data_IF_078493450637
#
_entry.id   IF_078493450637
#
_cell.length_a   1.000
_cell.length_b   1.000
_cell.length_c   1.000
_cell.angle_alpha   90.00
_cell.angle_beta   90.00
_cell.angle_gamma   90.00
#
_symmetry.space_group_name_H-M   'P 1'
#
loop_
_entity.id
_entity.type
_entity.pdbx_description
1 polymer ?
#
# COMPACT_ATOMS: atom_id res chain seq x y z
N UNK A 1 -24.67 19.49 -5.30
CA UNK A 1 -24.03 18.63 -4.69
C UNK A 1 -24.07 17.91 -5.69
N UNK A 2 -22.94 16.68 -5.80
CA UNK A 2 -23.19 15.61 -6.75
C UNK A 2 -23.74 14.61 -5.72
N UNK A 3 -24.92 13.60 -6.42
CA UNK A 3 -25.50 12.67 -5.56
C UNK A 3 -24.47 11.04 -5.00
N UNK A 4 -23.60 11.61 -6.30
CA UNK A 4 -22.53 10.74 -6.22
C UNK A 4 -21.48 11.43 -5.92
N UNK A 5 -20.11 10.33 -5.12
CA UNK A 5 -18.63 10.71 -5.39
C UNK A 5 -18.06 9.77 -6.09
N UNK A 6 -17.77 10.09 -6.57
CA UNK A 6 -17.34 9.92 -8.41
C UNK A 6 -14.92 9.85 -8.51
N UNK A 7 -14.90 8.48 -8.27
CA UNK A 7 -13.11 8.56 -8.10
C UNK A 7 -12.82 8.55 -9.62
N UNK A 8 -12.21 9.09 -10.24
CA UNK A 8 -11.44 9.44 -12.06
C UNK A 8 -10.41 8.18 -11.71
N UNK A 9 -10.42 8.26 -12.89
CA UNK A 9 -8.31 7.40 -13.74
C UNK A 9 -8.06 9.01 -13.50
N UNK A 10 -6.54 8.90 -12.99
CA UNK A 10 -5.57 10.50 -13.10
C UNK A 10 -4.79 10.00 -13.93
N UNK A 11 -4.55 10.45 -15.49
CA UNK A 11 -4.14 10.28 -16.24
C UNK A 11 -3.09 11.13 -16.40
N UNK A 12 -1.67 10.80 -15.77
CA UNK A 12 -0.38 11.49 -14.75
C UNK A 12 -1.37 13.02 -14.15
N UNK A 13 -1.94 12.76 -13.46
CA UNK A 13 -2.30 13.66 -12.25
C UNK A 13 -3.99 14.47 -13.00
N UNK A 14 -4.25 14.41 -14.91
CA UNK A 14 -5.47 14.80 -15.04
C UNK A 14 -6.83 13.91 -14.86
N UNK A 15 -7.68 14.36 -14.46
CA UNK A 15 -8.83 13.71 -14.27
C UNK A 15 -9.38 13.24 -15.23
N UNK A 16 -9.81 11.91 -15.18
CA UNK A 16 -10.80 11.41 -16.59
C UNK A 16 -11.83 10.45 -15.83
N UNK A 17 -13.10 10.88 -16.39
CA UNK A 17 -13.93 9.60 -15.99
C UNK A 17 -14.11 9.19 -17.35
N UNK A 18 -14.24 7.70 -16.51
CA UNK A 18 -14.43 6.79 -17.54
C UNK A 18 -15.63 6.26 -17.85
N UNK A 19 -16.24 6.12 -19.18
CA UNK A 19 -17.49 5.47 -19.33
C UNK A 19 -17.71 3.72 -18.47
N UNK A 20 -16.38 3.06 -18.46
CA UNK A 20 -16.55 1.79 -17.29
C UNK A 20 -16.81 2.40 -16.27
N UNK A 21 -17.33 2.30 -15.28
CA UNK A 21 -17.08 2.35 -13.83
C UNK A 21 -17.53 0.93 -12.82
N UNK A 22 -17.11 0.82 -11.62
CA UNK A 22 -17.46 -0.19 -10.74
C UNK A 22 -18.26 0.54 -9.75
N UNK A 23 -18.98 0.14 -9.00
CA UNK A 23 -19.45 0.57 -7.59
C UNK A 23 -18.71 0.04 -6.36
N UNK A 24 -18.76 0.89 -5.22
CA UNK A 24 -18.10 0.30 -4.03
C UNK A 24 -19.30 0.23 -2.76
N UNK A 25 -19.41 -0.46 -2.17
CA UNK A 25 -20.17 -0.15 -0.72
C UNK A 25 -19.62 1.15 -0.16
N UNK A 26 -21.11 1.81 0.39
CA UNK A 26 -20.90 3.11 0.76
C UNK A 26 -22.08 3.26 2.12
N UNK A 27 -22.01 3.87 3.10
CA UNK A 27 -22.34 4.25 4.20
C UNK A 27 -23.40 5.31 3.55
N UNK A 28 -22.81 6.38 2.86
CA UNK A 28 -23.83 7.63 2.96
C UNK A 28 -23.72 7.41 1.37
N UNK A 29 -23.17 8.67 0.43
CA UNK A 29 -23.40 9.00 -1.13
C UNK A 29 -22.57 7.66 -1.83
N UNK A 30 -23.44 7.21 -2.93
CA UNK A 30 -22.29 6.09 -3.66
C UNK A 30 -21.31 6.00 -3.91
N UNK A 31 -20.35 5.94 -4.08
CA UNK A 31 -18.85 5.23 -4.62
C UNK A 31 -18.80 5.05 -5.73
N UNK A 32 -18.90 5.51 -6.85
CA UNK A 32 -18.31 5.33 -8.30
C UNK A 32 -16.78 5.37 -8.47
N UNK A 33 -16.18 4.26 -9.06
CA UNK A 33 -14.91 4.25 -9.66
C UNK A 33 -14.77 4.20 -11.02
N UNK A 34 -14.04 5.61 -11.50
CA UNK A 34 -13.67 4.77 -13.29
C UNK A 34 -12.95 4.17 -13.45
N UNK A 35 -13.08 2.83 -14.44
CA UNK A 35 -12.50 1.94 -14.81
C UNK A 35 -11.71 2.37 -16.20
N UNK A 36 -10.21 2.26 -16.27
CA UNK A 36 -9.24 2.95 -17.28
C UNK A 36 -9.16 1.81 -18.17
N UNK A 37 -9.05 1.90 -19.36
CA UNK A 37 -9.00 0.43 -20.17
C UNK A 37 -7.32 0.50 -20.87
N UNK A 38 -7.11 -0.22 -21.31
CA UNK A 38 -5.64 -0.51 -21.44
C UNK A 38 -5.16 0.37 -22.61
N UNK A 39 -5.48 0.72 -23.41
CA UNK A 39 -5.05 1.52 -24.71
C UNK A 39 -5.23 3.00 -23.99
N UNK A 40 -5.56 3.52 -22.61
CA UNK A 40 -5.45 4.76 -22.68
C UNK A 40 -4.11 4.70 -21.74
N UNK A 41 -4.13 3.67 -20.91
CA UNK A 41 -2.68 3.07 -20.25
C UNK A 41 -1.36 3.66 -21.38
N UNK A 42 -1.62 2.45 -21.96
CA UNK A 42 -0.58 2.70 -23.00
C UNK A 42 -0.06 3.94 -23.74
N UNK A 43 -1.55 4.90 -24.02
CA UNK A 43 -0.99 6.09 -24.66
C UNK A 43 -0.31 7.03 -24.00
N UNK A 44 -0.56 7.04 -22.63
CA UNK A 44 -0.27 7.78 -21.07
C UNK A 44 1.39 7.49 -21.17
N UNK A 45 1.69 6.17 -21.51
CA UNK A 45 2.94 5.64 -21.30
C UNK A 45 3.93 6.46 -21.99
N UNK A 46 3.38 6.46 -23.54
CA UNK A 46 4.15 7.23 -24.49
C UNK A 46 4.53 8.49 -23.89
N UNK A 47 3.79 9.46 -23.19
CA UNK A 47 4.05 11.10 -22.42
C UNK A 47 4.68 10.64 -21.60
N UNK A 48 5.49 10.07 -20.99
CA UNK A 48 5.97 9.43 -19.58
C UNK A 48 7.42 10.36 -19.18
N UNK A 49 8.01 10.97 -20.40
CA UNK A 49 9.53 11.84 -20.71
C UNK A 49 8.67 13.48 -19.79
N UNK A 50 7.55 13.27 -20.04
CA UNK A 50 7.05 14.46 -19.32
C UNK A 50 6.65 14.63 -17.84
N UNK A 51 5.81 13.46 -17.12
CA UNK A 51 6.30 13.60 -15.97
C UNK A 51 7.62 13.57 -14.86
N UNK A 52 8.55 12.29 -15.70
CA UNK A 52 10.51 12.67 -15.43
C UNK A 52 10.48 14.04 -15.31
N UNK A 53 10.42 14.93 -16.54
CA UNK A 53 10.83 16.24 -16.85
C UNK A 53 10.44 16.84 -15.41
N UNK A 54 9.17 16.71 -15.40
CA UNK A 54 8.19 17.53 -14.29
C UNK A 54 8.54 17.23 -12.69
N UNK A 55 9.47 16.21 -12.58
CA UNK A 55 10.35 15.61 -11.08
C UNK A 55 11.22 16.43 -11.18
N UNK A 56 12.33 16.44 -12.44
CA UNK A 56 13.35 16.73 -12.54
C UNK A 56 13.85 18.26 -12.22
N UNK A 57 12.85 19.35 -12.80
CA UNK A 57 12.58 20.41 -12.25
C UNK A 57 12.60 21.04 -11.02
N UNK A 58 12.67 20.05 -10.30
CA UNK A 58 12.08 20.35 -8.59
C UNK A 58 13.39 19.61 -7.93
N UNK A 59 14.08 20.15 -7.30
CA UNK A 59 15.38 19.72 -5.82
C UNK A 59 14.66 18.45 -5.47
N UNK A 60 15.83 17.48 -5.37
CA UNK A 60 14.89 16.57 -4.39
C UNK A 60 14.86 16.81 -3.22
N UNK A 61 16.06 17.19 -2.76
CA UNK A 61 15.43 17.70 -0.97
C UNK A 61 13.97 18.44 -0.85
N UNK A 62 13.46 19.30 -1.99
CA UNK A 62 12.22 20.05 -1.63
C UNK A 62 11.02 18.86 -2.06
N UNK A 63 11.52 18.09 -2.68
CA UNK A 63 10.68 16.80 -2.88
C UNK A 63 10.35 15.78 -1.91
N UNK A 64 11.50 15.96 -0.98
CA UNK A 64 11.39 15.62 0.30
C UNK A 64 10.85 16.24 0.90
N UNK A 65 11.14 17.63 0.80
CA UNK A 65 10.42 18.35 1.86
C UNK A 65 8.33 18.57 1.64
N UNK A 66 7.58 18.28 0.69
CA UNK A 66 6.46 17.84 -0.06
C UNK A 66 6.18 16.93 0.83
N UNK A 67 6.98 15.70 0.51
CA UNK A 67 6.41 14.76 1.15
C UNK A 67 6.21 14.61 2.62
N UNK A 68 7.08 15.11 3.45
CA UNK A 68 6.94 15.03 4.50
C UNK A 68 5.51 15.88 5.00
N UNK A 69 5.60 17.38 4.14
CA UNK A 69 4.44 18.36 4.31
C UNK A 69 2.73 17.03 4.09
N UNK A 70 2.99 16.43 2.81
CA UNK A 70 2.13 15.43 2.65
C UNK A 70 1.76 14.19 3.58
N UNK A 71 2.44 13.90 4.39
CA UNK A 71 2.01 13.12 5.61
C UNK A 71 1.07 13.96 6.59
N UNK A 72 1.23 15.03 7.10
CA UNK A 72 0.14 16.23 7.83
C UNK A 72 -1.52 15.72 7.18
N UNK A 73 -1.08 16.22 5.77
CA UNK A 73 -2.29 16.23 5.07
C UNK A 73 -2.72 15.10 4.66
N UNK A 74 -2.08 13.96 4.59
CA UNK A 74 -3.03 12.53 4.42
C UNK A 74 -3.41 12.04 5.79
N UNK A 75 -2.48 12.65 6.93
CA UNK A 75 -3.70 11.88 8.14
C UNK A 75 -4.06 13.21 8.59
N UNK A 76 -4.57 14.14 8.49
CA UNK A 76 -5.69 15.37 9.12
C UNK A 76 -5.96 15.70 8.01
N UNK A 77 -5.43 16.20 6.61
CA UNK A 77 -6.56 17.14 5.51
C UNK A 77 -7.44 16.44 5.01
N UNK A 78 -8.57 17.60 4.85
CA UNK A 78 -9.89 17.41 4.33
C UNK A 78 -8.77 17.51 2.67
N UNK A 79 -8.83 16.53 1.78
CA UNK A 79 -8.63 16.39 0.50
C UNK A 79 -9.46 15.84 -0.52
N UNK A 80 -9.78 15.81 -1.74
CA UNK A 80 -10.33 16.10 -2.87
C UNK A 80 -10.92 14.56 -2.92
N UNK A 81 -12.20 14.10 -2.88
CA UNK A 81 -13.12 12.69 -2.54
C UNK A 81 -12.87 12.16 -4.12
N UNK A 82 -13.28 13.10 -4.94
CA UNK A 82 -13.25 12.51 -6.41
C UNK A 82 -13.48 13.58 -7.13
N UNK A 83 -14.15 13.56 -8.27
CA UNK A 83 -14.44 14.73 -9.04
C UNK A 83 -14.86 16.10 -8.40
N UNK A 84 -15.06 17.22 -8.37
CA UNK A 84 -15.84 17.97 -7.76
C UNK A 84 -15.07 18.81 -6.99
N UNK A 85 -16.00 19.61 -6.03
CA UNK A 85 -15.28 20.21 -4.48
C UNK A 85 -15.26 19.58 -3.81
N UNK A 86 -15.89 18.55 -3.51
CA UNK A 86 -16.40 17.69 -2.57
C UNK A 86 -15.18 16.96 -1.45
N UNK A 87 -14.65 17.59 -0.79
CA UNK A 87 -13.79 17.07 -0.03
C UNK A 87 -13.70 16.25 1.47
N UNK A 88 -12.96 14.68 1.46
CA UNK A 88 -13.11 14.07 2.16
C UNK A 88 -11.98 13.83 3.19
N UNK A 89 -12.60 13.99 4.37
CA UNK A 89 -12.04 13.49 6.07
C UNK A 89 -11.51 12.41 5.72
N UNK A 90 -10.27 12.42 6.73
CA UNK A 90 -9.71 11.75 7.57
C UNK A 90 -11.24 10.23 8.03
N UNK A 91 -12.11 10.72 8.89
CA UNK A 91 -13.05 10.17 9.13
C UNK A 91 -13.84 9.24 7.82
N UNK A 92 -14.53 10.04 6.83
CA UNK A 92 -14.58 9.60 5.67
C UNK A 92 -13.65 8.68 4.94
N UNK A 93 -12.62 8.88 5.05
CA UNK A 93 -11.86 8.30 4.24
C UNK A 93 -11.67 6.26 5.19
N UNK A 94 -11.63 6.44 6.59
CA UNK A 94 -11.61 5.47 7.53
C UNK A 94 -12.87 4.55 7.48
N UNK A 95 -14.06 5.30 7.21
CA UNK A 95 -15.26 5.10 7.19
C UNK A 95 -15.18 4.14 5.42
N UNK A 96 -15.09 4.72 4.33
CA UNK A 96 -15.10 4.16 3.37
C UNK A 96 -14.01 2.73 3.16
N UNK A 97 -12.99 2.96 3.70
CA UNK A 97 -12.08 2.15 3.52
C UNK A 97 -12.37 0.97 4.40
N UNK A 98 -12.88 1.33 5.65
CA UNK A 98 -13.72 0.04 6.23
C UNK A 98 -15.04 -0.80 5.84
N UNK A 99 -15.68 0.35 5.08
CA UNK A 99 -16.88 -0.59 4.21
C UNK A 99 -16.35 -1.77 3.36
N UNK A 100 -15.77 -1.15 2.57
CA UNK A 100 -15.17 -1.80 1.23
C UNK A 100 -13.92 -3.22 1.50
N UNK A 101 -13.43 -2.87 2.52
CA UNK A 101 -11.98 -3.76 3.00
C UNK A 101 -12.53 -5.12 3.93
N UNK A 102 -13.64 -4.63 4.86
CA UNK A 102 -13.65 -5.21 6.03
C UNK A 102 -13.13 -5.02 7.39
N UNK A 103 -12.02 -3.83 7.03
CA UNK A 103 -10.82 -3.24 8.13
C UNK A 103 -12.09 -2.68 9.28
N UNK A 104 -11.84 -2.82 10.62
CA UNK A 104 -12.22 -1.75 11.86
C UNK A 104 -12.33 -0.23 11.57
N UNK A 105 -12.16 0.62 11.86
CA UNK A 105 -11.85 1.88 11.89
C UNK A 105 -10.40 2.25 12.77
N UNK A 106 -10.57 1.19 13.41
CA UNK A 106 -9.39 1.51 14.32
C UNK A 106 -7.88 0.94 13.88
N UNK A 107 -8.50 -0.02 12.94
CA UNK A 107 -6.92 -0.77 12.05
C UNK A 107 -6.65 0.34 10.51
N UNK A 108 -8.04 0.56 10.22
CA UNK A 108 -7.78 1.81 8.98
C UNK A 108 -7.10 3.31 9.59
N UNK A 109 -7.33 3.55 10.89
CA UNK A 109 -6.26 4.72 11.59
C UNK A 109 -4.97 4.33 11.88
N UNK A 110 -5.01 2.55 12.63
CA UNK A 110 -3.50 2.46 12.45
C UNK A 110 -2.65 2.43 11.28
N UNK A 111 -3.65 1.92 10.05
CA UNK A 111 -2.45 2.18 9.20
C UNK A 111 -2.28 3.39 8.54
N UNK A 112 -3.31 4.16 8.54
CA UNK A 112 -2.97 5.20 8.56
C UNK A 112 -1.53 6.07 8.90
N UNK A 113 -1.37 5.71 10.26
CA UNK A 113 -0.32 6.19 11.03
C UNK A 113 1.04 5.21 10.24
N UNK A 114 0.65 3.95 9.82
CA UNK A 114 2.14 3.51 8.87
C UNK A 114 2.45 4.42 7.91
N UNK A 115 1.33 4.66 6.88
CA UNK A 115 1.85 5.49 5.51
C UNK A 115 2.31 7.20 6.01
N UNK A 116 1.44 7.42 7.26
CA UNK A 116 2.10 8.96 7.45
C UNK A 116 3.37 8.68 8.18
N UNK A 117 4.05 7.54 8.83
CA UNK A 117 5.26 7.40 9.44
C UNK A 117 6.47 7.04 8.17
N UNK A 118 6.22 6.64 7.00
CA UNK A 118 6.68 6.89 5.72
C UNK A 118 7.14 7.55 5.27
N UNK A 119 5.87 8.24 5.31
CA UNK A 119 5.72 9.94 4.65
C UNK A 119 6.59 11.02 4.81
N UNK A 120 6.38 10.90 6.40
CA UNK A 120 7.20 12.18 7.44
C UNK A 120 8.62 11.82 7.53
N UNK A 121 9.03 10.36 7.76
CA UNK A 121 10.90 9.98 7.73
C UNK A 121 10.96 9.34 6.46
N UNK A 122 10.46 9.96 5.33
CA UNK A 122 10.81 9.53 3.96
C UNK A 122 12.90 9.79 3.83
N UNK A 123 13.69 10.83 4.21
CA UNK A 123 14.56 11.23 4.83
C UNK A 123 15.40 9.45 4.79
N UNK A 124 14.80 9.90 6.16
CA UNK A 124 15.52 8.50 7.07
C UNK A 124 15.69 7.38 6.05
N UNK A 125 14.16 6.76 5.16
CA UNK A 125 14.42 5.78 4.43
C UNK A 125 15.12 6.20 2.91
N UNK A 126 15.44 7.48 2.44
CA UNK A 126 16.43 7.29 1.29
C UNK A 126 17.64 6.99 2.15
N UNK A 127 18.01 7.64 3.11
CA UNK A 127 19.38 7.42 3.26
C UNK A 127 19.93 5.84 3.80
N UNK A 128 18.52 5.20 4.43
CA UNK A 128 18.58 3.55 4.65
C UNK A 128 18.83 2.82 2.84
N UNK A 129 18.27 3.06 2.15
CA UNK A 129 18.58 3.01 0.98
C UNK A 129 19.61 3.59 0.28
N UNK A 130 20.36 4.64 0.49
CA UNK A 130 21.48 5.41 -0.08
C UNK A 130 22.68 5.06 0.31
N UNK A 131 22.64 4.44 2.29
CA UNK A 131 23.74 4.39 2.79
C UNK A 131 24.23 5.58 3.65
N UNK A 132 23.44 6.84 3.28
CA UNK A 132 23.31 8.02 3.85
C UNK A 132 24.23 9.18 2.31
N UNK A 133 24.15 8.64 1.25
CA UNK A 133 24.32 9.55 0.52
C UNK A 133 22.86 10.91 0.20
N UNK A 134 23.81 12.42 0.58
CA UNK A 134 23.02 13.45 -0.04
C UNK A 134 22.32 13.63 -1.41
N UNK A 135 20.94 13.72 -0.84
CA UNK A 135 19.85 13.94 -2.19
C UNK A 135 20.17 14.66 -3.42
N UNK A 136 21.03 15.44 -3.14
CA UNK A 136 21.39 15.95 -4.58
C UNK A 136 21.96 14.86 -5.49
N UNK A 137 22.71 13.96 -4.87
CA UNK A 137 22.71 12.62 -5.94
C UNK A 137 21.58 12.23 -6.89
N UNK A 138 20.24 12.69 -6.64
CA UNK A 138 19.23 12.41 -7.40
C UNK A 138 19.20 13.77 -8.47
N UNK A 139 19.61 15.00 -8.08
CA UNK A 139 19.51 15.76 -8.72
C UNK A 139 20.73 16.15 -9.69
N UNK A 140 21.48 16.00 -9.56
CA UNK A 140 23.01 16.00 -9.98
C UNK A 140 23.50 14.31 -11.35
N UNK A 141 22.93 13.76 -10.67
CA UNK A 141 23.56 12.18 -11.05
C UNK A 141 25.10 11.81 -10.16
N UNK A 142 25.78 12.41 -9.93
CA UNK A 142 26.85 12.35 -9.20
C UNK A 142 26.78 12.46 -7.95
N UNK A 143 27.94 11.77 -6.60
CA UNK A 143 28.27 12.94 -5.19
C UNK A 143 29.68 12.44 -5.66
N UNK A 144 30.34 12.87 -4.52
CA UNK A 144 31.30 12.88 -3.99
C UNK A 144 31.57 12.17 -2.25
N UNK A 145 31.96 10.73 -1.83
CA UNK A 145 31.86 10.49 -0.62
C UNK A 145 33.23 9.65 -0.24
N UNK A 146 33.75 10.29 0.98
CA UNK A 146 34.97 9.58 1.31
C UNK A 146 36.25 9.81 0.74
N UNK A 147 36.20 10.91 -0.57
CA UNK A 147 37.19 10.84 -1.91
C UNK A 147 36.47 9.91 -2.90
N UNK A 148 36.25 8.89 -2.81
CA UNK A 148 35.12 8.42 -3.81
C UNK A 148 33.34 9.01 -4.77
N UNK A 149 34.13 8.79 -5.88
CA UNK A 149 33.25 9.57 -7.31
C UNK A 149 31.96 8.45 -7.45
N UNK A 150 30.73 8.77 -6.55
CA UNK A 150 29.70 7.60 -6.82
C UNK A 150 28.87 8.09 -7.94
N UNK A 151 28.42 7.40 -9.14
CA UNK A 151 27.18 7.98 -9.75
C UNK A 151 26.16 7.35 -9.86
N UNK A 152 24.82 7.84 -9.94
CA UNK A 152 23.95 7.35 -10.07
C UNK A 152 22.61 7.54 -11.11
N UNK A 153 22.27 6.37 -12.18
CA UNK A 153 21.49 6.02 -13.16
C UNK A 153 20.57 5.68 -12.87
N UNK A 154 18.85 6.20 -13.34
CA UNK A 154 18.18 5.87 -12.56
C UNK A 154 17.86 4.29 -13.74
N UNK A 155 17.47 3.30 -13.78
CA UNK A 155 16.80 2.10 -14.32
C UNK A 155 16.12 1.88 -14.68
N UNK A 156 14.91 2.82 -14.79
CA UNK A 156 13.61 3.00 -15.26
C UNK A 156 13.07 4.51 -15.32
N UNK A 157 12.33 4.81 -16.21
CA UNK A 157 11.61 6.09 -16.17
C UNK A 157 10.22 6.58 -15.31
N UNK A 158 9.93 5.38 -15.24
CA UNK A 158 8.40 4.89 -14.20
C UNK A 158 8.42 3.68 -13.42
N UNK A 159 7.68 3.62 -12.30
CA UNK A 159 7.92 2.63 -11.25
C UNK A 159 5.97 1.91 -11.74
N UNK A 160 5.71 1.22 -11.90
CA UNK A 160 4.36 0.75 -12.58
C UNK A 160 3.85 0.04 -10.34
N UNK A 161 2.69 -0.21 -10.16
CA UNK A 161 3.05 -1.12 -8.80
C UNK A 161 1.07 -1.61 -8.93
N UNK A 162 0.88 -2.85 -8.78
CA UNK A 162 -0.53 -3.47 -8.67
C UNK A 162 -0.52 -3.82 -7.29
N UNK A 163 -1.29 -2.78 -6.55
CA UNK A 163 -1.94 -2.61 -5.27
C UNK A 163 -2.22 -3.56 -4.66
N UNK A 164 -2.55 -4.36 -3.79
CA UNK A 164 -3.34 -5.17 -2.99
C UNK A 164 -4.70 -4.39 -2.04
N UNK A 165 -5.28 -4.75 -1.39
CA UNK A 165 -6.60 -5.13 -0.94
C UNK A 165 -6.54 -5.19 0.79
N UNK A 166 -5.71 -5.92 1.34
CA UNK A 166 -5.56 -6.30 2.32
C UNK A 166 -4.91 -5.53 3.26
N UNK A 167 -4.40 -4.21 2.92
CA UNK A 167 -3.80 -3.23 3.52
C UNK A 167 -2.91 -2.10 3.22
N UNK A 168 -3.77 -0.97 3.81
CA UNK A 168 -3.28 0.19 3.31
C UNK A 168 -1.81 0.74 3.37
N UNK A 169 -0.59 -0.24 3.99
CA UNK A 169 0.35 0.59 4.55
C UNK A 169 1.28 -0.85 3.43
N UNK A 170 0.88 -0.98 2.66
CA UNK A 170 1.68 -1.49 1.86
C UNK A 170 1.74 -0.20 0.86
N UNK A 171 1.40 0.78 0.45
CA UNK A 171 0.80 1.93 0.01
C UNK A 171 2.63 2.69 0.01
N UNK A 172 3.41 2.42 1.33
CA UNK A 172 4.37 3.10 1.81
C UNK A 172 5.98 2.96 0.85
N UNK A 173 5.73 1.27 0.70
CA UNK A 173 6.63 1.49 -0.68
C UNK A 173 6.89 1.93 -2.17
N UNK A 174 5.77 2.16 -2.38
CA UNK A 174 6.38 3.04 -3.88
C UNK A 174 6.49 4.86 -3.32
N UNK A 175 6.46 4.80 -2.04
CA UNK A 175 6.38 6.48 -1.23
C UNK A 175 7.84 7.26 -2.13
N UNK A 176 9.10 6.95 -2.03
CA UNK A 176 10.76 6.85 -2.25
C UNK A 176 10.14 7.40 -4.04
N UNK A 177 9.74 6.61 -4.61
CA UNK A 177 10.16 6.49 -6.25
C UNK A 177 9.92 8.02 -6.53
N UNK A 178 8.69 8.79 -6.43
CA UNK A 178 8.44 10.20 -6.53
C UNK A 178 9.32 11.29 -6.20
N UNK A 179 10.13 11.28 -4.91
CA UNK A 179 11.46 11.78 -4.33
C UNK A 179 12.75 11.57 -5.33
N UNK A 180 12.89 10.24 -5.31
CA UNK A 180 13.81 9.42 -6.17
C UNK A 180 13.50 9.92 -7.82
N UNK A 181 12.96 11.19 -8.21
CA UNK A 181 12.19 11.69 -9.31
C UNK A 181 11.53 10.47 -10.77
N UNK A 182 11.25 9.48 -9.84
CA UNK A 182 10.49 8.73 -10.45
C UNK A 182 9.11 8.43 -10.88
N UNK A 183 8.44 9.09 -11.71
CA UNK A 183 7.10 9.09 -11.78
C UNK A 183 6.49 7.72 -11.20
N UNK A 184 5.37 7.58 -10.61
CA UNK A 184 4.27 6.22 -9.94
C UNK A 184 3.07 6.39 -11.32
N UNK A 185 3.12 5.00 -11.30
CA UNK A 185 1.81 4.60 -12.83
C UNK A 185 1.30 3.30 -11.46
N UNK A 186 0.07 3.50 -10.89
CA UNK A 186 -0.80 2.79 -9.67
C UNK A 186 -1.89 2.07 -10.48
N UNK A 187 -1.94 1.07 -10.14
CA UNK A 187 -3.48 0.05 -9.77
C UNK A 187 -3.58 -0.11 -8.68
N UNK A 188 -4.86 0.25 -7.86
CA UNK A 188 -5.20 0.45 -6.77
C UNK A 188 -5.87 -0.97 -6.88
N UNK A 189 -5.80 -1.94 -5.36
CA UNK A 189 -6.60 -2.62 -5.14
C UNK A 189 -7.99 -2.39 -5.51
N UNK A 190 -8.79 -3.31 -6.03
CA UNK A 190 -10.56 -3.48 -6.43
C UNK A 190 -11.12 -2.36 -4.94
N UNK A 191 -11.02 -2.92 -3.65
CA UNK A 191 -11.93 -2.74 -2.49
C UNK A 191 -10.96 -1.55 -2.15
N UNK A 192 -9.52 -1.04 -2.46
CA UNK A 192 -8.94 0.08 -1.75
C UNK A 192 -8.36 0.85 -2.42
N UNK A 193 -9.43 1.74 -3.71
CA UNK A 193 -9.10 2.65 -4.33
C UNK A 193 -8.46 3.68 -3.51
N UNK A 194 -9.20 4.11 -2.58
CA UNK A 194 -8.96 5.22 -1.35
C UNK A 194 -7.77 5.82 -0.92
N UNK A 195 -7.07 5.06 -0.26
CA UNK A 195 -5.51 5.13 -0.13
C UNK A 195 -4.57 5.77 -0.98
N UNK A 196 -3.99 4.74 -1.94
CA UNK A 196 -3.29 5.18 -2.83
C UNK A 196 -3.74 6.50 -3.78
N UNK A 197 -5.58 6.97 -3.88
CA UNK A 197 -6.25 7.85 -4.53
C UNK A 197 -5.86 9.61 -3.07
N UNK A 198 -5.76 9.37 -1.78
CA UNK A 198 -6.01 9.89 -0.48
C UNK A 198 -4.28 10.52 -0.90
N UNK A 199 -3.39 9.88 -0.91
CA UNK A 199 -1.99 9.68 -0.92
C UNK A 199 -1.58 10.68 -2.09
N UNK A 200 -1.93 10.01 -2.78
CA UNK A 200 -1.66 11.38 -4.11
C UNK A 200 -2.28 12.86 -4.41
N UNK A 201 -3.35 13.00 -3.86
CA UNK A 201 -4.03 14.21 -3.50
C UNK A 201 -3.52 14.61 -2.39
N UNK A 202 -2.38 14.40 -1.11
CA UNK A 202 -2.32 14.57 -0.02
C UNK A 202 -0.72 15.22 -0.79
N UNK A 203 0.22 14.43 -1.61
CA UNK A 203 1.20 15.03 -2.67
C UNK A 203 1.09 15.89 -3.33
N UNK A 204 -0.07 15.91 -4.30
CA UNK A 204 -0.01 17.24 -4.93
C UNK A 204 -0.57 18.33 -4.05
N UNK A 205 -1.03 18.43 -3.38
CA UNK A 205 -1.27 19.41 -2.42
C UNK A 205 0.01 19.96 -1.84
N UNK A 206 0.81 19.19 -1.30
CA UNK A 206 2.29 19.40 -0.97
C UNK A 206 2.83 20.28 -1.56
N UNK A 207 2.36 19.98 -3.04
CA UNK A 207 3.56 20.60 -3.93
C UNK A 207 4.03 19.58 -5.00
N UNK A 208 4.16 18.33 -4.97
CA UNK A 208 4.51 17.57 -6.22
C UNK A 208 3.82 17.64 -7.43
N UNK A 209 4.45 17.12 -9.08
CA UNK A 209 3.63 17.86 -9.97
C UNK A 209 2.57 16.76 -9.98
N UNK A 210 1.82 17.18 -10.39
CA UNK A 210 0.23 16.16 -10.65
C UNK A 210 0.87 14.99 -12.23
N UNK A 211 1.78 15.41 -12.68
CA UNK A 211 2.15 14.26 -13.48
C UNK A 211 3.20 13.69 -12.88
N UNK A 212 3.30 13.59 -12.51
CA UNK A 212 4.22 12.43 -11.59
C UNK A 212 3.30 11.58 -10.66
N UNK A 213 1.81 11.52 -10.83
CA UNK A 213 1.04 10.47 -10.57
C UNK A 213 0.14 9.95 -11.89
N UNK A 214 0.29 8.83 -12.01
CA UNK A 214 -0.54 7.39 -12.84
C UNK A 214 -1.59 7.26 -11.38
N UNK A 215 -2.65 7.09 -12.13
CA UNK A 215 -3.91 6.11 -10.88
C UNK A 215 -4.89 5.44 -11.85
N UNK A 216 -4.71 4.37 -12.17
CA UNK A 216 -5.48 3.56 -13.04
C UNK A 216 -6.27 2.33 -12.35
N UNK A 217 -7.19 2.88 -11.26
CA UNK A 217 -8.12 1.44 -11.37
C UNK A 217 -8.71 1.11 -13.02
N UNK A 218 -8.17 -0.46 -12.51
CA UNK A 218 -9.01 -1.02 -14.20
C UNK A 218 -9.11 -2.44 -14.10
N UNK A 219 -8.65 -3.37 -15.07
CA UNK A 219 -9.46 -4.63 -15.24
C UNK A 219 -7.95 -5.46 -15.10
N UNK A 220 -8.16 -6.46 -14.93
CA UNK A 220 -7.01 -7.91 -14.96
C UNK A 220 -5.66 -7.32 -16.17
N UNK A 221 -6.40 -7.32 -17.70
CA UNK A 221 -5.84 -6.56 -18.78
C UNK A 221 -4.61 -5.25 -18.55
N UNK A 222 -5.61 -4.36 -17.95
CA UNK A 222 -4.94 -3.17 -17.87
C UNK A 222 -3.69 -3.20 -16.82
N UNK A 223 -4.06 -4.13 -15.86
CA UNK A 223 -3.09 -4.48 -14.74
C UNK A 223 -1.66 -5.04 -15.44
N UNK A 224 -2.07 -5.76 -16.34
CA UNK A 224 -0.71 -6.57 -17.17
C UNK A 224 -0.09 -5.48 -18.09
N UNK A 225 -0.94 -4.59 -18.90
CA UNK A 225 -0.41 -3.13 -19.69
C UNK A 225 0.21 -2.73 -18.80
N UNK A 226 -0.18 -2.10 -17.87
CA UNK A 226 0.79 -1.07 -16.62
C UNK A 226 1.67 -1.73 -16.70
N UNK A 227 1.76 -3.18 -15.64
CA UNK A 227 3.44 -3.42 -15.42
C UNK A 227 4.59 -3.56 -16.82
N UNK A 228 3.96 -4.42 -17.86
CA UNK A 228 4.73 -4.95 -19.20
C UNK A 228 5.10 -3.39 -20.19
N UNK A 229 4.10 -2.19 -19.76
CA UNK A 229 4.78 -0.49 -19.85
C UNK A 229 5.98 -0.12 -19.49
N UNK A 230 5.80 -0.27 -17.94
CA UNK A 230 7.07 0.44 -17.45
C UNK A 230 8.34 -0.24 -17.30
N UNK A 231 9.61 0.39 -16.86
CA UNK A 231 10.35 -0.04 -16.81
C UNK A 231 11.06 -0.63 -15.85
N UNK A 232 10.20 -0.70 -14.92
CA UNK A 232 10.24 -1.51 -12.99
C UNK A 232 8.73 -1.34 -12.71
N UNK A 233 9.13 -2.67 -12.30
CA UNK A 233 6.74 -2.86 -11.49
C UNK A 233 6.98 -3.49 -10.16
N UNK A 234 6.42 -3.19 -9.63
CA UNK A 234 5.85 -4.16 -8.39
C UNK A 234 4.42 -5.02 -8.19
N UNK A 235 4.65 -5.74 -7.93
CA UNK A 235 2.99 -6.92 -8.12
C UNK A 235 3.21 -7.06 -6.72
N UNK A 236 1.78 -7.63 -6.52
CA UNK A 236 1.07 -7.64 -5.05
C UNK A 236 -0.33 -8.57 -5.73
N UNK A 237 -0.07 -9.48 -4.92
CA UNK A 237 -1.33 -10.92 -5.05
C UNK A 237 -0.90 -11.69 -4.66
N UNK A 238 -1.98 -13.05 -4.38
CA UNK A 238 -2.10 -14.57 -4.34
C UNK A 238 -0.28 -14.78 -5.27
N UNK A 239 -0.31 -16.23 -4.72
CA UNK A 239 0.54 -16.75 -5.57
C UNK A 239 0.56 -17.01 -6.61
N UNK A 240 -1.10 -17.35 -7.01
CA UNK A 240 -1.82 -17.95 -8.43
C UNK A 240 -1.69 -16.32 -9.11
N UNK A 241 -1.73 -15.09 -8.82
CA UNK A 241 -1.60 -13.83 -9.59
C UNK A 241 -0.20 -13.50 -9.73
N UNK A 242 0.65 -13.47 -8.66
CA UNK A 242 1.75 -13.14 -9.17
C UNK A 242 2.54 -13.98 -9.78
N UNK A 243 2.62 -15.28 -10.00
CA UNK A 243 3.28 -16.38 -10.76
C UNK A 243 2.92 -16.19 -12.05
N UNK A 244 2.69 -15.35 -12.90
CA UNK A 244 2.51 -14.45 -14.18
C UNK A 244 3.80 -13.62 -14.41
N UNK A 245 4.02 -13.08 -13.42
CA UNK A 245 4.98 -11.65 -13.76
C UNK A 245 6.21 -12.22 -13.25
N UNK A 246 6.60 -13.48 -12.05
CA UNK A 246 7.76 -13.74 -11.84
C UNK A 246 9.12 -14.28 -12.86
N UNK A 247 8.32 -14.71 -13.82
CA UNK A 247 9.80 -14.78 -14.81
C UNK A 247 10.47 -13.27 -15.36
N UNK A 248 9.55 -11.86 -15.55
CA UNK A 248 10.38 -10.64 -15.71
C UNK A 248 11.07 -10.18 -14.71
N UNK A 249 12.25 -10.14 -14.76
CA UNK A 249 13.63 -9.45 -13.73
C UNK A 249 13.01 -7.81 -13.33
N UNK A 250 12.28 -7.36 -13.99
CA UNK A 250 12.26 -6.01 -14.15
C UNK A 250 10.64 -5.58 -13.26
N UNK A 251 9.92 -6.88 -12.96
CA UNK A 251 8.88 -7.29 -11.96
C UNK A 251 9.12 -7.62 -11.00
N UNK A 252 9.30 -6.59 -9.44
CA UNK A 252 9.49 -7.61 -8.04
C UNK A 252 8.11 -7.92 -7.96
N UNK A 253 8.00 -9.35 -7.58
CA UNK A 253 6.69 -9.83 -6.82
C UNK A 253 6.17 -10.28 -5.46
N UNK A 254 5.34 -9.77 -5.21
CA UNK A 254 5.19 -9.89 -3.54
C UNK A 254 3.85 -10.80 -3.49
N UNK A 255 4.37 -12.08 -3.62
CA UNK A 255 3.15 -13.33 -2.98
C UNK A 255 2.59 -13.40 -1.98
N UNK A 256 1.77 -14.60 -1.52
CA UNK A 256 1.30 -15.03 -0.24
C UNK A 256 2.68 -14.90 0.87
N UNK A 257 2.49 -14.58 1.63
CA UNK A 257 3.93 -14.86 2.99
C UNK A 257 3.42 -16.13 3.67
N UNK A 258 4.45 -16.48 4.37
CA UNK A 258 3.93 -17.97 5.04
C UNK A 258 5.41 -18.02 6.58
N UNK A 259 5.28 -16.81 6.96
CA UNK A 259 6.20 -16.10 7.69
C UNK A 259 6.19 -17.17 9.29
N UNK A 260 7.08 -17.79 9.27
CA UNK A 260 7.56 -18.22 10.95
C UNK A 260 8.11 -17.74 12.24
N UNK A 261 7.71 -17.98 13.00
CA UNK A 261 8.22 -17.79 14.29
C UNK A 261 9.14 -19.20 14.83
N UNK A 262 10.66 -18.85 15.16
CA UNK A 262 11.12 -20.22 15.48
C UNK A 262 11.63 -19.53 16.68
N UNK A 263 11.82 -20.47 17.79
CA UNK A 263 12.13 -19.80 19.11
C UNK A 263 13.25 -21.52 19.21
N UNK A 264 14.66 -21.44 19.39
CA UNK A 264 15.44 -22.18 19.60
C UNK A 264 15.69 -22.58 21.11
N UNK A 265 17.09 -24.09 21.01
CA UNK A 265 16.51 -24.94 21.76
C UNK A 265 17.35 -24.01 23.25
N UNK A 266 18.08 -22.66 23.54
CA UNK A 266 18.62 -22.18 23.70
C UNK A 266 17.64 -20.87 24.83
N UNK A 267 16.56 -20.92 23.72
CA UNK A 267 14.99 -19.70 24.60
C UNK A 267 14.01 -20.63 25.01
N UNK A 268 13.79 -22.00 24.32
CA UNK A 268 12.50 -22.68 24.51
C UNK A 268 11.81 -22.68 26.03
N UNK A 269 12.56 -22.94 26.71
CA UNK A 269 12.72 -23.31 28.26
C UNK A 269 11.91 -21.84 29.25
N UNK A 270 12.40 -20.34 28.18
CA UNK A 270 11.64 -19.44 28.72
C UNK A 270 10.67 -18.66 27.84
N UNK A 271 9.90 -19.45 26.79
CA UNK A 271 9.11 -18.91 26.16
C UNK A 271 7.70 -18.19 26.15
N UNK A 272 7.83 -17.94 27.64
CA UNK A 272 6.54 -17.01 28.30
C UNK A 272 6.94 -15.75 27.51
N UNK A 273 8.14 -15.78 28.13
CA UNK A 273 9.04 -14.78 27.66
C UNK A 273 8.82 -13.48 26.15
N UNK A 274 8.28 -14.59 25.53
CA UNK A 274 8.47 -14.19 23.79
C UNK A 274 7.14 -14.37 23.50
N UNK A 275 5.88 -14.77 24.14
CA UNK A 275 4.56 -14.84 24.04
C UNK A 275 4.20 -13.51 23.17
N UNK A 276 3.99 -12.47 23.60
CA UNK A 276 3.50 -11.01 23.22
C UNK A 276 4.20 -11.32 21.92
N UNK A 277 5.52 -10.78 21.42
CA UNK A 277 5.73 -10.99 20.16
C UNK A 277 5.60 -12.20 19.55
N UNK A 278 5.15 -13.52 19.41
CA UNK A 278 4.61 -14.64 18.64
C UNK A 278 2.86 -14.26 18.37
N UNK A 279 1.94 -13.83 19.52
CA UNK A 279 1.09 -13.30 19.51
C UNK A 279 0.79 -11.97 18.53
N UNK A 280 1.68 -10.82 18.51
CA UNK A 280 1.77 -10.24 18.06
C UNK A 280 2.11 -10.44 16.23
N UNK A 281 3.10 -11.16 16.12
CA UNK A 281 3.03 -11.81 14.89
C UNK A 281 1.91 -12.78 14.31
N UNK A 282 1.33 -13.09 14.95
CA UNK A 282 -0.22 -13.70 14.35
C UNK A 282 -0.89 -13.03 13.95
N UNK A 283 -1.20 -12.29 14.99
CA UNK A 283 -2.62 -11.14 14.74
C UNK A 283 -2.82 -9.84 14.73
N UNK A 284 -1.64 -9.33 14.40
CA UNK A 284 -1.31 -7.59 13.78
C UNK A 284 -2.10 -7.39 12.72
N UNK A 285 -3.12 -5.98 12.91
CA UNK A 285 -4.03 -6.16 11.55
C UNK A 285 -4.27 -7.22 11.05
N UNK A 286 -5.10 -7.30 12.18
CA UNK A 286 -6.19 -8.74 12.21
C UNK A 286 -5.62 -10.14 11.31
N UNK A 287 -4.15 -10.22 11.50
CA UNK A 287 -3.77 -11.76 10.83
C UNK A 287 -3.95 -11.42 9.17
N UNK A 288 -4.11 -10.06 8.57
CA UNK A 288 -4.08 -10.51 6.98
C UNK A 288 -2.74 -9.27 6.40
N UNK A 289 -1.83 -9.33 7.23
CA UNK A 289 -0.74 -8.87 6.65
C UNK A 289 0.07 -9.99 6.04
N UNK A 290 0.95 -9.54 4.91
CA UNK A 290 1.60 -10.79 4.25
C UNK A 290 2.99 -11.05 5.03
N UNK A 291 3.12 -10.39 6.02
CA UNK A 291 4.06 -10.48 6.90
C UNK A 291 3.96 -11.49 8.66
N UNK A 292 2.62 -11.68 8.48
CA UNK A 292 2.26 -12.41 9.60
C UNK A 292 2.46 -13.91 9.63
N UNK A 293 3.12 -14.07 10.83
CA UNK A 293 3.62 -15.97 10.93
C UNK A 293 2.59 -16.17 10.77
N UNK A 294 2.47 -17.69 10.06
CA UNK A 294 1.40 -18.73 9.76
C UNK A 294 1.67 -19.96 10.32
N UNK A 295 3.17 -20.19 11.52
CA UNK A 295 3.36 -20.99 12.56
C UNK A 295 4.51 -20.93 13.11
N UNK A 296 4.23 -21.59 13.84
CA UNK A 296 5.39 -21.28 15.55
C UNK A 296 6.19 -22.53 15.40
N UNK A 297 7.61 -22.77 15.24
CA UNK A 297 8.53 -23.68 15.31
C UNK A 297 8.96 -23.94 16.75
N UNK A 298 8.41 -25.08 17.67
CA UNK A 298 9.60 -25.16 19.06
C UNK A 298 9.65 -26.15 18.77
N UNK A 299 11.28 -27.05 19.58
CA UNK A 299 11.92 -28.09 19.69
C UNK A 299 10.82 -28.96 20.98
N UNK A 300 10.18 -28.00 21.68
CA UNK A 300 9.54 -28.45 23.09
C UNK A 300 8.27 -27.51 23.79
N UNK A 301 7.64 -27.99 24.68
CA UNK A 301 6.54 -27.20 24.93
C UNK A 301 5.41 -27.00 24.24
N UNK A 302 4.81 -27.87 23.50
CA UNK A 302 4.38 -27.28 22.14
C UNK A 302 2.62 -26.84 22.68
N UNK A 303 2.57 -27.84 22.90
CA UNK A 303 0.82 -28.24 23.60
C UNK A 303 1.14 -26.76 25.04
N UNK A 304 1.39 -26.36 25.69
CA UNK A 304 1.33 -25.14 26.53
C UNK A 304 1.77 -23.98 25.98
N UNK A 305 2.64 -23.92 24.77
CA UNK A 305 2.47 -22.70 24.01
C UNK A 305 1.46 -22.80 23.02
N UNK A 306 0.84 -23.60 22.55
CA UNK A 306 -0.71 -23.86 21.75
C UNK A 306 -1.50 -23.30 22.68
N UNK A 307 -1.60 -24.26 24.14
CA UNK A 307 -2.75 -23.39 24.89
C UNK A 307 -2.58 -21.87 25.05
N UNK A 308 -1.12 -21.58 25.32
CA UNK A 308 -1.81 -20.08 25.84
C UNK A 308 -1.51 -19.07 24.50
N UNK A 309 -1.15 -19.50 23.28
CA UNK A 309 -1.31 -18.82 22.10
C UNK A 309 -3.44 -18.40 22.05
N UNK A 310 -3.98 -19.75 22.15
CA UNK A 310 -5.12 -20.27 21.99
C UNK A 310 -5.69 -19.64 22.99
N UNK A 311 -5.51 -19.36 24.06
CA UNK A 311 -5.77 -18.40 25.06
C UNK A 311 -6.17 -16.60 24.99
N UNK A 312 -4.55 -16.28 24.64
CA UNK A 312 -4.44 -15.17 24.20
C UNK A 312 -5.40 -14.50 22.85
N UNK A 313 -5.59 -15.27 21.77
CA UNK A 313 -5.79 -15.04 20.36
C UNK A 313 -7.61 -14.75 20.79
N UNK A 314 -8.18 -15.85 21.62
CA UNK A 314 -9.10 -16.03 21.85
C UNK A 314 -9.93 -14.65 22.59
N UNK A 315 -9.05 -14.12 23.09
CA UNK A 315 -9.04 -12.66 23.50
C UNK A 315 -9.91 -11.57 22.87
N UNK A 316 -9.62 -11.95 21.35
CA UNK A 316 -9.22 -10.97 20.56
C UNK A 316 -11.17 -10.93 20.07
N UNK A 317 -12.03 -10.40 20.78
CA UNK A 317 -13.00 -11.05 20.59
C UNK A 317 -14.11 -9.88 19.09
N UNK A 318 -14.96 -10.22 18.10
CA UNK A 318 -15.06 -9.54 17.26
C UNK A 318 -16.04 -8.41 17.87
N UNK A 319 -15.69 -7.44 17.29
CA UNK A 319 -16.31 -5.91 18.01
C UNK A 319 -16.96 -5.35 16.84
N UNK A 320 -17.73 -4.08 16.83
CA UNK A 320 -18.29 -3.37 15.86
C UNK A 320 -17.26 -2.37 15.69
N UNK A 321 -17.52 -1.85 14.08
CA UNK A 321 -16.19 -1.83 13.15
C UNK A 321 -16.08 -0.63 13.63
N UNK A 322 -17.20 0.32 14.41
CA UNK A 322 -16.41 2.00 14.62
C UNK A 322 -16.16 1.41 16.16
N UNK A 323 -16.01 0.65 16.90
CA UNK A 323 -15.37 0.73 18.46
C UNK A 323 -13.93 0.47 18.09
N UNK A 324 -13.06 1.86 18.71
CA UNK A 324 -12.04 2.07 19.05
C UNK A 324 -11.02 0.42 19.02
N UNK A 325 -11.10 -0.34 20.16
CA UNK A 325 -10.43 -1.51 20.09
C UNK A 325 -10.99 -2.44 19.25
N UNK A 326 -11.71 -2.61 18.27
CA UNK A 326 -11.91 -3.14 17.44
C UNK A 326 -10.73 -3.56 16.57
N UNK A 327 -10.38 -4.95 16.27
CA UNK A 327 -8.56 -5.76 16.00
C UNK A 327 -9.19 -6.81 15.04
N UNK A 328 -10.35 -7.35 14.80
CA UNK A 328 -11.27 -8.87 14.55
C UNK A 328 -11.52 -7.96 13.04
N UNK A 329 -11.01 -8.42 11.84
CA UNK A 329 -11.55 -8.06 10.15
C UNK A 329 -12.95 -8.78 9.65
N UNK A 330 -13.70 -8.20 9.34
CA UNK A 330 -14.57 -8.76 8.44
C UNK A 330 -13.92 -9.33 7.12
N UNK A 331 -14.49 -10.12 6.51
CA UNK A 331 -14.52 -10.86 5.07
C UNK A 331 -14.89 -9.65 3.77
N UNK A 332 -14.09 -9.30 3.11
CA UNK A 332 -15.72 -8.10 1.86
C UNK A 332 -15.74 -9.46 0.89
N UNK A 333 -15.38 -10.94 1.00
CA UNK A 333 -15.70 -11.91 -0.18
C UNK A 333 -16.41 -13.41 1.28
N UNK A 334 -17.25 -13.35 1.40
CA UNK A 334 -17.86 -14.63 1.96
C UNK A 334 -17.19 -15.70 2.24
N UNK A 335 -17.28 -16.13 0.67
CA UNK A 335 -16.72 -17.08 0.02
C UNK A 335 -15.40 -17.83 0.81
N UNK A 336 -14.34 -16.40 0.87
CA UNK A 336 -12.99 -16.38 1.78
C UNK A 336 -13.38 -17.12 2.89
N UNK A 337 -14.36 -16.63 3.61
CA UNK A 337 -14.14 -16.47 4.80
C UNK A 337 -14.69 -18.34 5.04
N UNK A 338 -15.67 -18.64 4.42
CA UNK A 338 -15.92 -20.31 4.54
C UNK A 338 -15.15 -21.20 3.98
N UNK A 339 -13.80 -20.76 2.89
CA UNK A 339 -13.29 -21.65 2.51
C UNK A 339 -11.96 -21.95 3.82
N UNK A 340 -11.79 -20.38 4.71
CA UNK A 340 -11.08 -20.57 5.91
C UNK A 340 -11.56 -21.81 6.77
N UNK A 341 -12.84 -21.47 7.28
CA UNK A 341 -13.87 -22.13 8.08
C UNK A 341 -13.83 -23.66 7.84
N UNK A 342 -13.68 -24.21 6.80
CA UNK A 342 -13.89 -25.35 6.10
C UNK A 342 -12.63 -25.78 6.54
N UNK A 343 -10.98 -24.84 6.19
CA UNK A 343 -10.53 -25.59 6.40
C UNK A 343 -9.73 -25.49 7.70
N UNK A 344 -10.13 -25.18 8.63
CA UNK A 344 -9.90 -25.13 10.18
C UNK A 344 -10.77 -26.27 10.46
N UNK A 345 -12.11 -26.42 10.10
CA UNK A 345 -12.82 -27.89 10.52
C UNK A 345 -11.70 -29.07 9.94
N UNK A 346 -11.51 -29.03 8.91
CA UNK A 346 -10.89 -30.18 8.23
C UNK A 346 -9.21 -30.85 9.02
N UNK A 347 -9.06 -30.02 10.14
CA UNK A 347 -7.52 -30.00 10.87
C UNK A 347 -8.17 -30.30 12.64
N UNK A 348 -9.42 -30.10 12.78
CA UNK A 348 -9.82 -30.32 14.13
C UNK A 348 -10.32 -31.89 14.16
#
# INVERSE_FOLDING_TARGET
>A
MSDVIHIPVLRLGRTYQSLDTTNLESSGKPIEVSVANPGIIRRDHLGIDKAVAALQAIPCNTLADYCEKAAELFLKGNLPWGMGDELQSPEDYASALSLSTGLPHSLCRLNMGKVYEAMANIRAILGGLTRGMPLELFDNGYVSQDGIEVNFFPQTKSLGVLLPSNSPGVNSLWLPAPVLKIPVILKPGREDPFTPFRIIQAMIAAGFPREAFGFYPTTHEGGNTLLFEVGRGIAFGSDKTVKQYAPYRNIQVHGSGRSKVLIGEDFIDNWEEQLDVIVQSISSNGGRSCINSSGVLVPRHVHEIGHALAKRLAAIEPLPRENPDALVCGFSNPGFAKAIDELIESHL
#
